data_IF_201279466873
#
_entry.id   IF_201279466873
#
_cell.length_a   1.000
_cell.length_b   1.000
_cell.length_c   1.000
_cell.angle_alpha   90.00
_cell.angle_beta   90.00
_cell.angle_gamma   90.00
#
_symmetry.space_group_name_H-M   'P 1'
#
loop_
_entity.id
_entity.type
_entity.pdbx_description
1 polymer ?
#
# COMPACT_ATOMS: atom_id res chain seq x y z
N UNK A 1 3.67 -7.91 18.21
CA UNK A 1 2.39 -7.43 19.49
C UNK A 1 1.15 -7.99 18.53
N UNK A 2 0.73 -7.15 17.45
CA UNK A 2 -0.52 -7.84 16.63
C UNK A 2 -0.60 -9.60 16.57
N UNK A 3 0.67 -9.78 15.38
CA UNK A 3 0.30 -11.48 15.65
C UNK A 3 -0.18 -12.15 16.66
N UNK A 4 0.54 -12.07 17.78
CA UNK A 4 0.48 -12.55 18.81
C UNK A 4 -1.43 -12.38 19.73
N UNK A 5 -1.86 -11.26 19.40
CA UNK A 5 -3.37 -11.08 19.56
C UNK A 5 -4.09 -11.65 18.72
N UNK A 6 -4.14 -11.93 17.66
CA UNK A 6 -5.01 -13.22 16.63
C UNK A 6 -3.86 -14.41 16.89
N UNK A 7 -3.79 -15.23 17.93
CA UNK A 7 -3.16 -16.57 18.24
C UNK A 7 -1.61 -16.78 17.26
N UNK A 8 -1.25 -15.88 16.78
CA UNK A 8 0.17 -15.66 16.25
C UNK A 8 1.25 -16.59 17.10
N UNK A 9 2.37 -17.15 17.00
CA UNK A 9 2.82 -17.67 17.39
C UNK A 9 4.41 -16.65 17.64
N UNK A 10 5.17 -15.93 16.41
CA UNK A 10 6.10 -15.48 16.02
C UNK A 10 6.86 -14.67 16.85
N UNK A 11 8.33 -14.49 16.42
CA UNK A 11 9.04 -13.32 17.24
C UNK A 11 8.66 -12.13 16.62
N UNK A 12 9.50 -11.04 17.31
CA UNK A 12 9.85 -9.60 16.58
C UNK A 12 10.34 -9.64 15.51
N UNK A 13 11.54 -10.61 15.52
CA UNK A 13 12.18 -10.88 14.00
C UNK A 13 11.24 -11.46 12.75
N UNK A 14 10.77 -12.49 13.25
CA UNK A 14 9.84 -12.68 11.93
C UNK A 14 8.45 -12.04 12.10
N UNK A 15 8.20 -11.19 12.65
CA UNK A 15 7.43 -10.47 12.25
C UNK A 15 7.89 -9.31 11.43
N UNK A 16 9.24 -8.58 11.72
CA UNK A 16 9.89 -7.90 10.79
C UNK A 16 10.46 -8.13 10.03
N UNK A 17 10.94 -9.05 9.58
CA UNK A 17 11.09 -10.51 8.35
C UNK A 17 9.83 -10.01 7.04
N UNK A 18 8.30 -10.22 8.10
CA UNK A 18 7.09 -10.82 7.19
C UNK A 18 7.23 -8.74 6.58
N UNK A 19 6.83 -8.15 7.81
CA UNK A 19 7.19 -6.40 6.84
C UNK A 19 7.93 -6.10 5.91
N UNK A 20 9.40 -6.38 5.83
CA UNK A 20 10.35 -6.18 5.23
C UNK A 20 9.78 -6.76 3.82
N UNK A 21 9.96 -8.22 4.07
CA UNK A 21 9.43 -9.13 2.93
C UNK A 21 8.47 -8.64 2.34
N UNK A 22 7.26 -8.40 2.54
CA UNK A 22 6.34 -7.84 1.89
C UNK A 22 5.95 -6.23 1.66
N UNK A 23 6.78 -5.65 2.30
CA UNK A 23 6.61 -3.91 1.06
C UNK A 23 7.29 -3.81 0.73
N UNK A 24 8.74 -4.44 0.33
CA UNK A 24 9.70 -4.09 -0.06
C UNK A 24 10.00 -4.87 -1.56
N UNK A 25 9.64 -5.75 -2.29
CA UNK A 25 9.75 -5.98 -2.88
C UNK A 25 8.50 -5.55 -4.09
N UNK A 26 7.31 -5.52 -4.18
CA UNK A 26 6.19 -4.70 -4.35
C UNK A 26 6.64 -3.33 -4.29
N UNK A 27 7.25 -2.66 -3.48
CA UNK A 27 7.67 -1.06 -3.94
C UNK A 27 9.38 -1.11 -5.00
N UNK A 28 10.01 -2.08 -4.72
CA UNK A 28 10.98 -2.21 -6.01
C UNK A 28 10.11 -2.17 -7.51
N UNK A 29 9.00 -3.65 -7.59
CA UNK A 29 8.58 -3.46 -8.93
C UNK A 29 7.86 -1.95 -9.12
N UNK A 30 7.24 -1.30 -8.49
CA UNK A 30 6.29 -0.32 -8.54
C UNK A 30 7.94 0.41 -8.95
N UNK A 31 8.86 0.90 -8.28
CA UNK A 31 9.49 2.14 -8.66
C UNK A 31 10.47 1.95 -9.87
N UNK A 32 10.57 0.21 -10.73
CA UNK A 32 10.94 0.35 -11.62
C UNK A 32 10.00 0.07 -13.04
N UNK A 33 8.65 0.08 -12.49
CA UNK A 33 7.33 0.28 -13.70
C UNK A 33 7.31 1.83 -13.70
N UNK A 34 7.62 2.62 -12.75
CA UNK A 34 7.55 4.44 -13.04
C UNK A 34 8.75 4.75 -13.23
N UNK A 35 10.20 4.32 -13.23
CA UNK A 35 11.26 4.43 -14.24
C UNK A 35 10.85 3.77 -15.72
N UNK A 36 10.37 2.88 -16.07
CA UNK A 36 9.82 2.25 -17.46
C UNK A 36 8.62 3.41 -17.92
N UNK A 37 7.84 4.10 -17.14
CA UNK A 37 6.90 4.77 -17.89
C UNK A 37 7.50 6.46 -18.00
N UNK A 38 8.60 6.84 -17.13
CA UNK A 38 8.83 8.07 -17.57
C UNK A 38 10.18 8.07 -18.04
N UNK A 39 10.47 6.73 -19.13
CA UNK A 39 11.63 6.75 -20.18
C UNK A 39 10.59 6.57 -21.75
N UNK A 40 9.24 5.92 -21.12
CA UNK A 40 8.61 6.08 -22.03
C UNK A 40 7.50 7.02 -22.54
N UNK A 41 7.19 7.98 -21.64
CA UNK A 41 6.66 9.18 -21.63
C UNK A 41 7.15 10.60 -22.40
N UNK A 42 6.64 10.89 -23.51
CA UNK A 42 6.98 12.52 -23.64
C UNK A 42 7.34 13.47 -22.15
N UNK A 43 8.35 14.54 -22.45
CA UNK A 43 8.71 15.49 -21.60
C UNK A 43 7.34 16.42 -21.52
N UNK A 44 7.15 16.37 -22.18
CA UNK A 44 5.63 17.65 -22.28
C UNK A 44 4.30 17.11 -22.14
N UNK A 45 3.97 15.61 -21.63
CA UNK A 45 2.92 14.90 -21.46
C UNK A 45 3.34 14.62 -20.02
N UNK A 46 3.97 15.19 -19.26
CA UNK A 46 4.10 14.72 -17.80
C UNK A 46 3.68 15.74 -17.00
N UNK A 47 2.51 15.93 -16.10
CA UNK A 47 2.40 16.52 -15.42
C UNK A 47 2.90 16.47 -13.90
N UNK A 48 4.01 16.85 -13.75
CA UNK A 48 4.45 16.97 -12.18
C UNK A 48 3.72 17.31 -11.52
N UNK A 49 2.67 18.31 -11.26
CA UNK A 49 1.54 18.24 -9.94
C UNK A 49 0.77 17.42 -9.98
N UNK A 50 0.69 16.63 -11.29
CA UNK A 50 -0.52 15.61 -10.80
C UNK A 50 0.09 13.77 -10.36
N UNK A 51 1.68 13.73 -10.60
CA UNK A 51 2.82 12.97 -10.76
C UNK A 51 3.14 13.09 -9.56
N UNK A 52 2.84 13.47 -8.48
CA UNK A 52 3.20 13.69 -6.93
C UNK A 52 3.53 11.76 -6.35
N UNK A 53 2.94 10.85 -6.74
CA UNK A 53 2.81 9.60 -6.02
C UNK A 53 3.66 8.87 -7.26
N UNK A 54 4.03 9.40 -8.44
CA UNK A 54 4.68 8.37 -9.68
C UNK A 54 3.74 8.88 -10.42
N UNK A 55 4.44 8.40 -11.97
CA UNK A 55 3.88 8.35 -13.21
C UNK A 55 2.98 7.45 -13.20
N UNK A 56 3.06 6.18 -12.45
CA UNK A 56 2.51 4.83 -12.83
C UNK A 56 1.11 4.97 -12.22
N UNK A 57 0.13 5.04 -13.21
CA UNK A 57 -1.32 4.59 -12.22
C UNK A 57 -1.27 3.60 -12.08
N UNK A 58 -0.94 2.75 -11.39
CA UNK A 58 -1.48 1.04 -10.82
C UNK A 58 -2.92 1.05 -9.83
N UNK A 59 -3.30 2.56 -9.69
CA UNK A 59 -4.42 2.19 -8.45
C UNK A 59 -5.83 2.94 -9.00
N UNK A 60 -6.71 2.74 -8.36
CA UNK A 60 -8.57 3.25 -8.51
C UNK A 60 -8.48 4.89 -8.92
N UNK A 61 -7.74 5.54 -8.53
CA UNK A 61 -7.47 6.91 -7.69
C UNK A 61 -7.80 7.70 -9.58
N UNK A 62 -7.23 7.03 -10.44
CA UNK A 62 -7.39 7.72 -12.03
C UNK A 62 -8.69 8.19 -12.59
N UNK A 63 -9.40 7.23 -11.44
CA UNK A 63 -11.30 7.40 -11.87
C UNK A 63 -11.72 9.24 -11.53
N UNK A 64 -11.00 9.46 -10.99
CA UNK A 64 -11.35 10.88 -9.66
C UNK A 64 -10.79 12.03 -10.13
N UNK A 65 -10.37 13.39 -10.06
CA UNK A 65 -10.41 14.35 -10.24
C UNK A 65 -9.41 14.79 -8.77
N UNK A 66 -8.88 15.94 -9.18
CA UNK A 66 -8.02 16.54 -8.01
C UNK A 66 -9.38 17.32 -6.92
N UNK A 67 -10.58 17.30 -7.35
CA UNK A 67 -11.65 18.30 -6.74
C UNK A 67 -12.10 17.66 -5.43
N UNK A 68 -11.61 16.28 -5.24
CA UNK A 68 -12.23 14.90 -4.16
C UNK A 68 -10.90 14.54 -3.96
N UNK A 69 -10.27 15.14 -2.71
CA UNK A 69 -8.94 14.44 -2.37
C UNK A 69 -9.20 13.46 -1.26
N UNK A 70 -10.47 13.40 -0.98
CA UNK A 70 -10.98 12.51 0.28
C UNK A 70 -11.15 10.95 -0.43
N UNK A 71 -11.76 11.09 -1.33
CA UNK A 71 -12.19 9.86 -2.10
C UNK A 71 -11.15 9.48 -2.96
N UNK A 72 -10.11 10.36 -3.47
CA UNK A 72 -8.96 10.13 -4.50
C UNK A 72 -8.09 9.57 -3.13
N UNK A 73 -7.87 10.10 -2.18
CA UNK A 73 -7.01 9.00 -0.84
C UNK A 73 -7.53 7.41 -0.77
N UNK A 74 -8.66 7.61 -0.81
CA UNK A 74 -9.31 6.41 -0.83
C UNK A 74 -9.16 5.46 -1.78
N UNK A 75 -9.46 6.07 -2.67
CA UNK A 75 -9.39 5.03 -4.13
C UNK A 75 -7.99 4.59 -4.28
N UNK A 76 -7.19 5.92 -4.16
CA UNK A 76 -5.20 5.43 -4.32
C UNK A 76 -5.08 4.56 -3.18
N UNK A 77 -5.51 4.07 -2.33
CA UNK A 77 -5.15 3.40 -1.26
C UNK A 77 -5.07 1.87 -2.20
N UNK A 78 -6.03 1.80 -2.99
CA UNK A 78 -6.21 0.43 -3.72
C UNK A 78 -5.50 0.22 -5.05
N UNK A 79 -4.07 0.19 -4.72
CA UNK A 79 -3.02 0.12 -5.70
C UNK A 79 -2.56 -1.54 -6.06
N UNK A 80 -2.38 -1.65 -7.51
CA UNK A 80 -2.01 -3.44 -7.06
C UNK A 80 -0.74 -3.54 -6.52
N UNK A 81 0.18 -3.12 -6.22
CA UNK A 81 1.41 -3.45 -5.80
C UNK A 81 1.16 -3.30 -4.35
N UNK A 82 0.19 -2.49 -3.34
CA UNK A 82 -0.44 -2.48 -2.44
C UNK A 82 -0.94 -3.77 -2.17
N UNK A 83 -1.85 -4.40 -3.00
CA UNK A 83 -2.62 -5.38 -2.80
C UNK A 83 -2.08 -6.70 -2.64
N UNK A 84 -0.72 -6.52 -3.47
CA UNK A 84 0.03 -7.49 -3.92
C UNK A 84 0.90 -7.31 -2.46
N UNK A 85 1.29 -6.62 -1.95
CA UNK A 85 2.60 -6.25 -0.77
C UNK A 85 1.11 -6.69 0.66
N UNK A 86 -0.03 -6.80 0.41
CA UNK A 86 -1.42 -7.18 1.63
C UNK A 86 -1.01 -9.07 1.34
N UNK A 87 -1.10 -9.43 0.48
CA UNK A 87 -1.32 -11.12 -0.19
C UNK A 87 0.11 -11.57 0.33
N UNK A 88 1.19 -10.96 0.50
CA UNK A 88 2.76 -11.17 0.86
C UNK A 88 2.80 -10.92 2.35
N UNK A 89 2.40 -10.12 2.77
CA UNK A 89 2.12 -9.83 4.66
C UNK A 89 1.57 -11.37 5.24
N UNK A 90 0.20 -11.45 4.74
CA UNK A 90 -0.81 -12.55 5.20
C UNK A 90 0.13 -13.72 4.90
N UNK A 91 0.44 -14.06 3.74
CA UNK A 91 1.24 -15.46 3.70
C UNK A 91 2.27 -15.36 4.72
N UNK A 92 3.29 -14.36 4.89
CA UNK A 92 4.21 -14.43 5.85
C UNK A 92 4.03 -14.60 6.94
N UNK A 93 2.62 -14.08 7.67
CA UNK A 93 2.39 -14.15 8.83
C UNK A 93 1.71 -15.48 9.18
N UNK A 94 1.05 -15.94 8.09
CA UNK A 94 0.40 -17.78 8.08
C UNK A 94 1.87 -18.38 8.42
N UNK A 95 2.77 -18.52 7.37
CA UNK A 95 4.12 -19.30 7.68
C UNK A 95 5.00 -19.53 8.65
N UNK A 96 5.33 -17.59 9.16
CA UNK A 96 6.10 -17.38 10.44
C UNK A 96 5.70 -17.42 11.28
N UNK A 97 4.04 -16.97 11.80
CA UNK A 97 4.00 -16.60 12.65
C UNK A 97 2.59 -18.05 13.14
N UNK A 98 2.52 -19.25 12.09
CA UNK A 98 1.57 -20.17 12.19
C UNK A 98 0.16 -19.69 12.56
N UNK A 99 -0.16 -18.72 11.79
CA UNK A 99 -1.04 -17.80 12.20
C UNK A 99 -2.26 -18.75 11.42
N UNK A 100 -3.57 -18.58 11.60
CA UNK A 100 -4.56 -19.40 10.46
C UNK A 100 -4.74 -18.24 9.33
N UNK A 101 -5.38 -18.74 8.04
CA UNK A 101 -5.47 -18.10 6.54
C UNK A 101 -6.56 -16.86 7.18
N UNK A 102 -7.31 -16.85 8.21
CA UNK A 102 -8.49 -15.94 8.12
C UNK A 102 -7.82 -14.99 9.27
N UNK A 103 -7.03 -15.37 10.59
CA UNK A 103 -6.54 -14.58 11.33
C UNK A 103 -4.96 -13.35 10.81
N UNK A 104 -4.50 -14.36 9.61
CA UNK A 104 -3.31 -13.36 8.93
C UNK A 104 -4.19 -12.43 8.11
N UNK A 105 -4.78 -12.61 7.50
CA UNK A 105 -5.80 -11.69 6.35
C UNK A 105 -6.92 -10.83 7.70
N UNK A 106 -7.29 -11.24 8.32
CA UNK A 106 -7.79 -10.29 9.26
C UNK A 106 -6.80 -9.11 9.84
N UNK A 107 -5.59 -9.67 10.67
CA UNK A 107 -4.77 -8.77 10.84
C UNK A 107 -4.13 -7.54 9.74
N UNK A 108 -4.02 -8.18 8.74
CA UNK A 108 -2.77 -7.03 7.52
C UNK A 108 -4.56 -6.33 6.85
N UNK A 109 -5.82 -6.70 7.13
CA UNK A 109 -6.91 -5.76 6.97
C UNK A 109 -7.01 -4.22 7.78
N UNK A 110 -6.73 -4.79 9.22
CA UNK A 110 -7.16 -4.24 10.00
C UNK A 110 -5.92 -2.97 9.95
N UNK A 111 -4.83 -3.38 10.11
CA UNK A 111 -3.42 -2.39 9.98
C UNK A 111 -3.75 -1.23 8.73
N UNK A 112 -3.63 -2.08 7.37
CA UNK A 112 -3.92 -1.30 6.06
C UNK A 112 -5.50 -0.38 6.28
N UNK A 113 -6.73 -0.68 7.32
CA UNK A 113 -7.40 0.30 7.65
C UNK A 113 -7.15 1.45 8.80
N UNK A 114 -6.28 1.04 9.46
CA UNK A 114 -5.58 2.19 10.75
C UNK A 114 -4.62 3.05 9.84
N UNK A 115 -4.25 2.49 8.85
CA UNK A 115 -3.35 3.32 7.98
C UNK A 115 -4.25 4.33 6.79
N UNK A 116 -5.08 3.74 6.00
CA UNK A 116 -6.04 4.34 5.28
C UNK A 116 -6.34 5.36 6.04
N UNK A 117 -7.23 4.90 7.49
CA UNK A 117 -7.74 5.91 8.20
C UNK A 117 -6.53 7.90 8.56
N UNK A 118 -5.69 7.57 8.87
CA UNK A 118 -4.45 8.27 8.93
C UNK A 118 -3.61 9.18 7.60
N UNK A 119 -4.18 8.16 6.78
CA UNK A 119 -4.23 8.94 4.96
C UNK A 119 -5.89 9.79 4.97
N UNK A 120 -6.60 9.29 5.05
CA UNK A 120 -7.53 10.12 5.02
C UNK A 120 -7.64 11.33 5.80
N UNK A 121 -7.37 10.98 6.48
CA UNK A 121 -7.65 12.90 7.79
C UNK A 121 -6.37 13.24 7.52
N UNK A 122 -5.18 12.95 6.59
CA UNK A 122 -4.37 13.85 5.96
C UNK A 122 -4.56 14.80 5.11
N UNK A 123 -5.70 13.81 4.22
CA UNK A 123 -6.10 14.25 2.80
C UNK A 123 -7.03 15.47 3.99
N UNK A 124 -8.06 15.44 4.72
CA UNK A 124 -9.21 16.68 5.37
C UNK A 124 -7.88 17.69 5.57
N UNK A 125 -7.11 17.66 6.54
CA UNK A 125 -6.51 18.77 7.10
C UNK A 125 -4.93 19.74 6.00
N UNK A 126 -4.89 19.14 4.57
CA UNK A 126 -4.20 19.08 4.07
C UNK A 126 -5.11 19.66 2.30
N UNK A 127 -6.21 19.25 2.43
CA UNK A 127 -7.17 19.84 1.60
C UNK A 127 -6.21 18.90 0.02
N UNK A 128 -5.62 18.10 -0.01
CA UNK A 128 -5.02 17.53 -1.32
C UNK A 128 -5.48 16.05 -0.80
N UNK A 129 -5.45 15.46 -1.92
CA UNK A 129 -5.09 13.64 -1.82
C UNK A 129 -3.79 13.47 -1.16
N UNK A 130 -3.49 12.61 -0.01
CA UNK A 130 -2.62 11.77 0.60
C UNK A 130 -2.74 10.46 0.36
#
# INVERSE_FOLDING_TARGET
LGAKAFGGTGTFGQNLSVWIYSGFPPAVVAMIANFIVLALKSGDDIDIAASQRGLLHANLGFFVGSDHPVIGTFLNTFDVFAVWGWILAAIGLRVTNKMSKGSAWALVLIITLIGLIFRLVGSILSGNAS
#
